data_IF_998576870595
#
_entry.id   IF_998576870595
#
_cell.length_a   1.000
_cell.length_b   1.000
_cell.length_c   1.000
_cell.angle_alpha   90.00
_cell.angle_beta   90.00
_cell.angle_gamma   90.00
#
_symmetry.space_group_name_H-M   'P 1'
#
loop_
_entity.id
_entity.type
_entity.pdbx_description
1 polymer ?
#
# COMPACT_ATOMS: atom_id res chain seq x y z
N UNK A 1 -4.04 28.16 2.22
CA UNK A 1 -3.77 27.14 1.93
C UNK A 1 -2.28 26.38 1.75
N UNK A 2 -2.91 25.31 2.54
CA UNK A 2 -1.99 24.12 2.87
C UNK A 2 -1.84 23.36 1.38
N UNK A 3 -0.43 23.75 0.76
CA UNK A 3 -0.16 22.89 -0.30
C UNK A 3 1.04 22.44 0.19
N UNK A 4 0.68 21.23 0.95
CA UNK A 4 2.09 20.29 1.50
C UNK A 4 2.72 19.40 0.64
N UNK A 5 4.01 19.08 0.27
CA UNK A 5 5.12 18.61 -0.60
C UNK A 5 4.64 16.64 -0.37
N UNK A 6 3.50 16.31 0.65
CA UNK A 6 2.83 15.52 0.55
C UNK A 6 1.57 15.44 0.56
N UNK A 7 0.84 13.78 0.18
CA UNK A 7 -0.14 13.55 -0.46
C UNK A 7 -0.91 12.63 0.70
N UNK A 8 -1.76 12.40 1.36
CA UNK A 8 -2.77 11.71 1.74
C UNK A 8 -3.52 10.70 1.41
N UNK A 9 -2.82 9.26 1.51
CA UNK A 9 -3.93 7.93 0.62
C UNK A 9 -4.33 7.43 1.97
N UNK A 10 -5.81 7.36 1.62
CA UNK A 10 -5.58 6.25 2.74
C UNK A 10 -5.82 4.70 3.07
N UNK A 11 -5.31 4.12 4.13
CA UNK A 11 -4.84 2.88 3.96
C UNK A 11 -4.72 2.48 5.36
N UNK A 12 -4.74 0.96 6.04
CA UNK A 12 -4.61 0.44 7.23
C UNK A 12 -3.16 -0.52 7.09
N UNK A 13 -2.35 0.12 8.78
CA UNK A 13 -1.45 -0.75 8.67
C UNK A 13 -1.34 -2.01 9.79
N UNK A 14 -1.18 -3.22 8.94
CA UNK A 14 -2.00 -4.45 9.81
C UNK A 14 -0.93 -5.60 9.65
N UNK A 15 -0.76 -6.21 11.10
CA UNK A 15 0.38 -7.49 11.24
C UNK A 15 -1.15 -8.61 10.70
N UNK A 16 -0.98 -9.20 9.55
CA UNK A 16 -1.07 -10.38 9.22
C UNK A 16 -0.82 -11.58 9.45
N UNK A 17 -0.81 -12.41 10.08
CA UNK A 17 -0.22 -14.13 10.65
C UNK A 17 1.29 -13.14 10.71
N UNK A 18 2.21 -13.92 10.53
CA UNK A 18 3.81 -13.50 10.83
C UNK A 18 4.31 -12.24 10.13
N UNK A 19 3.67 -11.38 9.07
CA UNK A 19 3.97 -10.68 8.00
C UNK A 19 3.47 -9.28 8.37
N UNK A 20 3.89 -8.23 8.10
CA UNK A 20 2.94 -6.23 8.33
C UNK A 20 3.09 -6.05 7.02
N UNK A 21 2.22 -5.09 6.59
CA UNK A 21 2.09 -4.61 5.77
C UNK A 21 0.88 -3.21 5.56
N UNK A 22 1.08 -2.26 4.43
CA UNK A 22 -0.19 -1.71 3.97
C UNK A 22 -0.89 -2.14 3.21
N UNK A 23 -2.44 -1.84 3.77
CA UNK A 23 -3.74 -2.13 3.16
C UNK A 23 -4.21 -1.19 2.15
N UNK A 24 -4.77 -0.98 1.61
CA UNK A 24 -5.66 -0.03 0.46
C UNK A 24 -6.51 -0.54 0.11
N UNK A 25 -7.42 0.27 -0.03
CA UNK A 25 -9.43 0.61 -0.56
C UNK A 25 -8.60 0.58 -2.30
N UNK A 26 -8.94 -0.52 -3.47
CA UNK A 26 -8.15 0.07 -4.77
C UNK A 26 -9.07 1.23 -5.42
N UNK A 27 -10.43 1.73 -4.88
CA UNK A 27 -11.22 3.32 -4.52
C UNK A 27 -10.24 4.10 -4.04
N UNK A 28 -9.15 4.19 -3.43
CA UNK A 28 -8.70 5.14 -2.55
C UNK A 28 -7.48 5.00 -3.62
N UNK A 29 -6.90 4.58 -4.19
CA UNK A 29 -6.01 5.08 -5.25
C UNK A 29 -5.91 5.07 -6.73
N UNK A 30 -5.26 5.94 -7.34
CA UNK A 30 -5.28 6.35 -8.72
C UNK A 30 -5.03 4.99 -9.34
N UNK A 31 -5.95 5.07 -10.58
CA UNK A 31 -6.31 4.22 -11.84
C UNK A 31 -5.07 4.06 -12.51
N UNK A 32 -3.96 5.12 -12.64
CA UNK A 32 -2.84 4.30 -13.27
C UNK A 32 -1.84 4.08 -12.54
N UNK A 33 -1.54 2.72 -12.89
CA UNK A 33 -0.52 1.81 -12.75
C UNK A 33 0.76 1.98 -12.12
N UNK A 34 1.72 2.98 -12.95
CA UNK A 34 2.12 3.38 -12.74
C UNK A 34 2.73 4.23 -11.60
N UNK A 35 1.85 5.18 -11.55
CA UNK A 35 1.25 6.20 -10.20
C UNK A 35 1.47 4.76 -8.88
N UNK A 36 0.55 4.40 -9.14
CA UNK A 36 0.49 3.08 -7.82
C UNK A 36 1.67 2.59 -7.81
N UNK A 37 2.09 2.39 -8.20
CA UNK A 37 3.61 1.49 -8.18
C UNK A 37 4.90 2.55 -7.71
N UNK A 38 4.78 3.85 -7.95
CA UNK A 38 5.37 5.06 -7.35
C UNK A 38 4.91 5.28 -6.01
N UNK A 39 3.40 5.36 -5.90
CA UNK A 39 3.03 5.66 -4.23
C UNK A 39 3.73 4.24 -3.15
N UNK A 40 3.58 2.85 -3.80
CA UNK A 40 4.17 2.01 -2.90
C UNK A 40 5.26 1.87 -2.88
N UNK A 41 6.05 2.55 -3.64
CA UNK A 41 7.69 2.41 -3.56
C UNK A 41 7.85 3.87 -2.39
N UNK A 42 7.35 5.14 -2.42
CA UNK A 42 7.17 6.01 -1.51
C UNK A 42 7.32 5.29 -0.08
N UNK A 43 5.96 5.05 -0.11
CA UNK A 43 5.34 4.67 1.19
C UNK A 43 6.02 3.59 2.15
N UNK A 44 6.51 2.81 0.86
CA UNK A 44 7.09 1.40 1.90
C UNK A 44 8.89 2.19 1.95
N UNK A 45 8.98 3.40 1.54
CA UNK A 45 10.77 4.02 1.84
C UNK A 45 11.80 3.17 1.12
N UNK A 46 11.24 2.54 -0.47
CA UNK A 46 12.01 2.18 -1.56
C UNK A 46 12.03 2.60 -2.61
N UNK A 47 13.25 3.04 -3.32
CA UNK A 47 14.25 1.94 -2.85
C UNK A 47 15.68 2.69 -1.62
N UNK A 48 15.20 1.50 -0.72
CA UNK A 48 16.92 2.15 0.65
C UNK A 48 16.43 0.91 0.75
N UNK A 49 17.80 0.02 1.20
CA UNK A 49 18.08 -0.76 2.13
C UNK A 49 17.49 -1.16 3.50
N UNK A 50 17.32 0.03 3.96
CA UNK A 50 16.82 0.47 5.09
C UNK A 50 15.47 1.15 5.33
N UNK A 51 15.00 0.99 4.12
CA UNK A 51 13.32 1.47 4.47
C UNK A 51 13.03 2.63 5.14
N UNK A 52 14.00 3.71 5.67
CA UNK A 52 13.76 4.42 7.06
C UNK A 52 12.81 5.32 6.71
N UNK A 53 12.70 6.02 5.55
CA UNK A 53 12.03 7.17 5.27
C UNK A 53 10.61 6.37 4.24
N UNK A 54 10.24 5.20 5.12
CA UNK A 54 8.69 4.43 4.29
C UNK A 54 8.53 3.74 5.67
N UNK A 55 7.30 2.88 5.81
CA UNK A 55 6.72 2.11 7.01
C UNK A 55 7.57 0.73 6.66
N UNK A 56 8.18 0.18 5.61
CA UNK A 56 8.84 -0.91 5.51
C UNK A 56 9.92 -0.85 6.56
N UNK A 57 9.82 -1.76 6.52
CA UNK A 57 11.19 -2.34 7.65
C UNK A 57 12.30 -3.16 7.34
N UNK A 58 12.80 -3.04 6.47
CA UNK A 58 14.16 -4.04 5.61
C UNK A 58 14.25 -4.88 5.58
N UNK A 59 13.19 -5.65 5.42
CA UNK A 59 12.91 -6.80 5.52
C UNK A 59 11.33 -7.73 4.69
N UNK A 60 11.59 -9.07 3.97
CA UNK A 60 10.31 -9.41 3.08
C UNK A 60 9.23 -9.45 4.03
N UNK A 61 9.36 -9.87 5.05
CA UNK A 61 7.82 -10.08 6.23
C UNK A 61 7.35 -8.43 6.13
N UNK A 62 7.88 -7.38 6.53
CA UNK A 62 7.79 -5.95 6.90
C UNK A 62 7.39 -4.90 5.73
N UNK A 63 7.45 -5.60 4.30
CA UNK A 63 8.35 -4.97 3.19
C UNK A 63 6.90 -5.36 2.29
N UNK A 64 5.24 -5.10 2.79
CA UNK A 64 4.27 -5.76 1.61
C UNK A 64 3.41 -4.64 1.42
N UNK A 65 2.42 -4.16 0.46
CA UNK A 65 1.63 -3.95 0.24
C UNK A 65 0.20 -4.93 -0.10
N UNK A 66 -1.19 -4.68 0.19
CA UNK A 66 -2.58 -5.18 -0.11
C UNK A 66 -3.42 -4.25 -0.67
N UNK A 67 -3.76 -4.38 -2.25
CA UNK A 67 -4.71 -3.66 -2.42
C UNK A 67 -6.37 -4.46 -2.47
N UNK A 68 -7.55 -4.25 -1.83
CA UNK A 68 -8.21 -5.03 -1.23
C UNK A 68 -9.68 -3.90 -2.38
N UNK A 69 -10.65 -4.82 -2.95
CA UNK A 69 -11.72 -3.84 -3.37
C UNK A 69 -12.78 -5.21 -3.21
N UNK A 70 -14.33 -5.24 -3.31
CA UNK A 70 -15.47 -5.60 -3.51
C UNK A 70 -15.05 -5.93 -5.08
N UNK A 71 -15.47 -7.72 -4.57
CA UNK A 71 -15.53 -8.51 -6.15
C UNK A 71 -16.60 -8.19 -6.85
N UNK A 72 -16.56 -8.20 -8.26
CA UNK A 72 -17.65 -8.45 -8.94
C UNK A 72 -17.99 -10.28 -9.51
N UNK A 73 -17.24 -11.16 -9.05
CA UNK A 73 -17.88 -12.47 -9.04
C UNK A 73 -18.75 -12.76 -8.07
N UNK A 74 -19.59 -13.69 -8.78
CA UNK A 74 -20.44 -14.34 -8.08
C UNK A 74 -19.68 -14.79 -6.69
N UNK A 75 -20.21 -15.14 -5.56
CA UNK A 75 -19.82 -16.28 -4.31
C UNK A 75 -18.61 -15.45 -3.90
N UNK A 76 -17.92 -14.17 -4.50
CA UNK A 76 -16.75 -13.71 -3.49
C UNK A 76 -17.02 -12.61 -3.43
N UNK A 77 -17.05 -12.15 -2.46
CA UNK A 77 -16.74 -10.87 -1.45
C UNK A 77 -16.07 -9.80 -1.70
N UNK A 78 -14.40 -10.09 -1.80
CA UNK A 78 -13.41 -9.19 -1.78
C UNK A 78 -12.11 -9.73 -3.14
N UNK A 79 -12.11 -8.77 -3.92
CA UNK A 79 -10.62 -9.18 -4.77
C UNK A 79 -9.62 -8.39 -3.75
N UNK A 80 -8.53 -9.62 -3.98
CA UNK A 80 -7.14 -8.50 -3.75
C UNK A 80 -5.84 -9.25 -4.51
N UNK A 81 -5.37 -8.20 -4.15
CA UNK A 81 -3.34 -8.13 -4.96
C UNK A 81 -2.43 -7.76 -3.90
#
# INVERSE_FOLDING_TARGET
MFGGDQIAIRCAFIRGGTSRGLFFHDHDLPADRATRERIFLAAMGSPDQRQINGVGGADSHTSKVMVLARSSRPDVDVDYT
#
